data_IF_892300478988
#
_entry.id   IF_892300478988
#
_cell.length_a   1.000
_cell.length_b   1.000
_cell.length_c   1.000
_cell.angle_alpha   90.00
_cell.angle_beta   90.00
_cell.angle_gamma   90.00
#
_symmetry.space_group_name_H-M   'P 1'
#
loop_
_entity.id
_entity.type
_entity.pdbx_description
1 polymer ?
#
# COMPACT_ATOMS: atom_id res chain seq x y z
N UNK A 1 28.76 -7.63 10.08
CA UNK A 1 27.60 -7.63 11.28
C UNK A 1 26.87 -7.08 11.51
N UNK A 2 25.70 -6.67 10.12
CA UNK A 2 24.64 -5.99 9.92
C UNK A 2 23.60 -6.97 8.98
N UNK A 3 23.99 -8.09 8.88
CA UNK A 3 22.98 -9.24 8.26
C UNK A 3 22.23 -9.97 8.97
N UNK A 4 22.64 -10.49 10.38
CA UNK A 4 22.49 -11.02 11.19
C UNK A 4 21.26 -10.56 12.27
N UNK A 5 20.91 -9.21 12.19
CA UNK A 5 19.89 -8.69 13.02
C UNK A 5 18.79 -8.55 12.40
N UNK A 6 18.55 -8.65 11.39
CA UNK A 6 17.04 -8.79 10.38
C UNK A 6 16.80 -10.21 10.38
N UNK A 7 17.10 -10.79 10.85
CA UNK A 7 17.03 -12.48 10.22
C UNK A 7 16.53 -13.33 11.95
N UNK A 8 16.42 -12.45 13.04
CA UNK A 8 16.08 -13.06 14.40
C UNK A 8 14.62 -12.32 14.43
N UNK A 9 14.01 -11.51 13.94
CA UNK A 9 13.01 -10.73 13.87
C UNK A 9 11.86 -11.81 12.82
N UNK A 10 12.17 -12.49 12.25
CA UNK A 10 11.52 -12.85 10.80
C UNK A 10 10.28 -14.06 11.39
N UNK A 11 10.78 -14.42 12.63
CA UNK A 11 9.89 -15.80 13.15
C UNK A 11 8.67 -15.15 14.50
N UNK A 12 8.04 -14.25 14.17
CA UNK A 12 7.33 -13.63 14.45
C UNK A 12 6.46 -12.51 13.57
N UNK A 13 7.24 -12.05 12.48
CA UNK A 13 7.07 -11.27 11.58
C UNK A 13 5.96 -11.82 10.38
N UNK A 14 6.33 -13.19 10.47
CA UNK A 14 6.04 -13.87 9.35
C UNK A 14 4.25 -13.98 9.41
N UNK A 15 3.91 -13.69 10.13
CA UNK A 15 2.07 -14.16 10.74
C UNK A 15 1.64 -12.54 10.29
N UNK A 16 0.80 -12.66 9.81
CA UNK A 16 -0.67 -11.51 9.48
C UNK A 16 -1.40 -11.41 10.93
N UNK A 17 -0.72 -10.03 11.24
CA UNK A 17 -1.73 -9.71 12.58
C UNK A 17 -3.71 -9.65 12.66
N UNK A 18 -4.38 -10.09 13.51
CA UNK A 18 -5.81 -10.52 13.29
C UNK A 18 -6.25 -8.64 12.99
N UNK A 19 -7.25 -8.39 12.56
CA UNK A 19 -7.62 -7.23 11.97
C UNK A 19 -8.15 -6.20 13.43
N UNK A 20 -7.68 -4.60 12.58
CA UNK A 20 -7.48 -3.87 13.78
C UNK A 20 -8.91 -3.27 14.26
N UNK A 21 -8.93 -3.69 15.60
CA UNK A 21 -10.85 -3.03 16.45
C UNK A 21 -10.49 -1.28 15.88
N UNK A 22 -11.58 -1.01 15.92
CA UNK A 22 -12.60 0.32 15.32
C UNK A 22 -11.92 0.97 16.99
N UNK A 23 -11.50 0.88 17.80
CA UNK A 23 -10.74 1.51 18.55
C UNK A 23 -9.42 1.72 19.09
N UNK A 24 -8.76 0.86 18.46
CA UNK A 24 -7.33 0.26 18.41
C UNK A 24 -6.47 1.76 18.42
N UNK A 25 -5.64 1.41 19.59
CA UNK A 25 -4.63 2.64 19.69
C UNK A 25 -3.73 2.82 18.61
N UNK A 26 -3.08 3.87 18.70
CA UNK A 26 -2.04 4.53 18.13
C UNK A 26 -0.76 3.75 17.61
N UNK A 27 -0.36 2.88 18.86
CA UNK A 27 0.78 2.15 19.11
C UNK A 27 -0.02 0.66 17.86
N UNK A 28 -1.23 0.22 18.03
CA UNK A 28 -1.80 -0.82 17.69
C UNK A 28 -2.13 -0.95 15.89
N UNK A 29 -2.34 0.61 15.85
CA UNK A 29 -2.63 0.97 14.36
C UNK A 29 -1.20 0.85 13.66
N UNK A 30 0.24 1.49 14.19
CA UNK A 30 1.31 1.52 13.48
C UNK A 30 1.76 -0.06 13.46
N UNK A 31 1.42 -0.76 14.41
CA UNK A 31 1.76 -2.17 14.42
C UNK A 31 1.09 -3.19 13.32
N UNK A 32 0.00 -3.14 13.25
CA UNK A 32 -0.52 -3.21 11.72
C UNK A 32 -0.16 -2.89 10.71
N UNK A 33 -0.03 -1.89 10.66
CA UNK A 33 0.34 -1.14 9.31
C UNK A 33 1.66 -1.54 8.59
N UNK A 34 2.62 -1.75 9.45
CA UNK A 34 3.84 -2.03 9.55
C UNK A 34 3.90 -3.50 9.59
N UNK A 35 3.49 -4.28 9.90
CA UNK A 35 2.87 -5.97 9.46
C UNK A 35 2.55 -5.82 8.08
N UNK A 36 1.71 -5.37 7.43
CA UNK A 36 1.20 -5.29 6.68
C UNK A 36 1.70 -4.78 4.99
N UNK A 37 2.09 -4.13 5.77
CA UNK A 37 3.55 -3.56 4.68
C UNK A 37 4.44 -4.37 4.52
N UNK A 38 4.71 -5.07 5.53
CA UNK A 38 6.32 -5.93 5.30
C UNK A 38 5.82 -7.10 4.69
N UNK A 39 4.80 -7.67 4.71
CA UNK A 39 3.77 -8.90 4.28
C UNK A 39 3.76 -8.70 3.02
N UNK A 40 3.27 -7.23 2.58
CA UNK A 40 4.11 -6.97 0.78
C UNK A 40 4.84 -7.25 0.65
N UNK A 41 5.78 -6.62 0.85
CA UNK A 41 7.05 -6.79 0.64
C UNK A 41 7.56 -8.02 0.49
N UNK A 42 7.77 -8.70 1.55
CA UNK A 42 8.01 -10.46 1.95
C UNK A 42 6.80 -10.79 0.18
N UNK A 43 6.02 -10.77 -0.04
CA UNK A 43 5.19 -11.27 -0.94
C UNK A 43 5.54 -11.26 -2.63
N UNK A 44 5.83 -9.73 -2.65
CA UNK A 44 6.26 -9.54 -3.76
C UNK A 44 8.14 -9.73 -4.02
N UNK A 45 8.48 -10.14 -2.76
CA UNK A 45 10.40 -10.44 -2.70
C UNK A 45 10.16 -12.35 -3.38
N UNK A 46 9.20 -12.94 -3.17
CA UNK A 46 8.83 -14.19 -3.78
C UNK A 46 8.83 -14.34 -4.96
N UNK A 47 8.36 -12.97 -6.05
CA UNK A 47 8.77 -13.43 -7.31
C UNK A 47 10.10 -13.64 -7.98
N UNK A 48 10.13 -14.94 -9.04
CA UNK A 48 11.29 -15.03 -9.48
C UNK A 48 12.14 -14.45 -9.71
N UNK A 49 12.01 -13.62 -10.10
CA UNK A 49 12.87 -12.27 -11.02
C UNK A 49 12.58 -11.17 -11.71
N UNK A 50 12.46 -10.17 -11.42
CA UNK A 50 12.24 -8.91 -12.66
C UNK A 50 11.28 -8.77 -13.87
N UNK A 51 11.21 -9.96 -14.32
CA UNK A 51 10.59 -9.74 -15.43
C UNK A 51 8.79 -10.14 -14.97
N UNK A 52 8.87 -11.27 -13.99
CA UNK A 52 7.97 -11.40 -13.29
C UNK A 52 6.71 -10.24 -13.04
N UNK A 53 7.54 -8.96 -12.38
CA UNK A 53 7.01 -8.31 -12.15
C UNK A 53 5.64 -7.48 -13.31
N UNK A 54 6.48 -7.82 -14.53
CA UNK A 54 6.17 -7.24 -15.41
C UNK A 54 4.59 -8.34 -17.35
N UNK A 55 5.33 -9.28 -16.43
CA UNK A 55 4.34 -10.59 -16.84
C UNK A 55 2.82 -10.33 -17.10
N UNK A 56 2.20 -10.11 -18.10
CA UNK A 56 0.83 -9.83 -18.14
C UNK A 56 0.14 -11.52 -18.14
N UNK A 57 -0.94 -11.68 -17.09
CA UNK A 57 -1.62 -12.99 -17.58
C UNK A 57 -2.10 -13.32 -18.80
N UNK A 58 -1.99 -14.47 -19.47
CA UNK A 58 -2.23 -15.22 -20.39
C UNK A 58 -3.97 -14.43 -20.77
N UNK A 59 -5.46 -14.36 -19.97
CA UNK A 59 -6.29 -14.09 -20.31
C UNK A 59 -6.11 -12.21 -20.51
N UNK A 60 -5.44 -11.83 -20.51
CA UNK A 60 -5.59 -10.30 -20.24
C UNK A 60 -6.80 -9.63 -18.99
N UNK A 61 -7.32 -10.27 -18.62
CA UNK A 61 -8.46 -10.23 -17.15
C UNK A 61 -7.66 -9.16 -16.37
N UNK A 62 -6.21 -9.08 -16.13
CA UNK A 62 -5.49 -8.63 -14.80
C UNK A 62 -4.43 -7.75 -15.35
N UNK A 63 -4.03 -6.95 -14.41
CA UNK A 63 -2.80 -6.41 -15.13
C UNK A 63 -1.66 -7.07 -14.34
N UNK A 64 -0.25 -6.80 -14.61
CA UNK A 64 0.88 -7.23 -14.46
C UNK A 64 1.27 -7.21 -12.77
N UNK A 65 2.22 -8.12 -11.81
CA UNK A 65 2.11 -7.83 -10.51
C UNK A 65 2.81 -6.50 -10.57
N UNK A 66 3.55 -5.52 -11.42
CA UNK A 66 4.19 -4.39 -10.89
C UNK A 66 3.14 -3.41 -11.19
N UNK A 67 1.81 -3.20 -11.38
CA UNK A 67 0.50 -2.64 -10.89
C UNK A 67 0.11 -2.58 -9.39
N UNK A 68 -0.15 -4.07 -9.01
CA UNK A 68 -0.20 -4.54 -7.27
C UNK A 68 0.73 -4.28 -6.48
N UNK A 69 2.26 -3.86 -7.21
CA UNK A 69 2.78 -3.60 -6.45
C UNK A 69 2.92 -2.14 -5.85
N UNK A 70 2.27 -1.41 -7.07
CA UNK A 70 2.68 0.12 -7.02
C UNK A 70 0.65 0.49 -6.46
N UNK A 71 -0.05 -0.29 -6.99
CA UNK A 71 -1.15 0.10 -6.81
C UNK A 71 -1.55 0.38 -5.37
N UNK A 72 -2.09 -0.25 -4.08
CA UNK A 72 -2.11 0.07 -3.00
C UNK A 72 -1.32 1.45 -2.06
N UNK A 73 -0.10 1.28 -2.46
CA UNK A 73 0.42 2.49 -2.07
C UNK A 73 0.38 3.72 -2.69
N UNK A 74 -0.32 3.97 -4.09
CA UNK A 74 -0.55 5.04 -4.78
C UNK A 74 -2.21 5.57 -3.97
N UNK A 75 -2.92 4.41 -3.63
CA UNK A 75 -4.06 4.37 -2.59
C UNK A 75 -4.26 5.50 -1.51
N UNK A 76 -2.84 4.78 -0.81
CA UNK A 76 -3.17 5.74 0.52
C UNK A 76 -2.87 7.14 0.42
N UNK A 77 -2.14 7.02 -0.61
CA UNK A 77 -1.92 8.72 -1.29
C UNK A 77 -3.33 9.45 -1.08
N UNK A 78 -3.26 9.29 -2.41
CA UNK A 78 -4.68 9.45 -2.91
C UNK A 78 -6.11 9.67 -2.02
N UNK A 79 -5.97 8.85 -0.99
CA UNK A 79 -7.08 9.04 -0.37
C UNK A 79 -6.82 9.75 1.10
N UNK A 80 -5.68 9.98 1.20
CA UNK A 80 -5.47 10.51 2.45
C UNK A 80 -5.00 12.20 1.92
N UNK A 81 -5.02 11.95 0.82
CA UNK A 81 -5.67 13.67 0.25
C UNK A 81 -6.83 14.09 -0.11
N UNK A 82 -7.58 13.47 -0.62
CA UNK A 82 -8.86 13.72 -0.61
C UNK A 82 -9.48 13.51 0.78
N UNK A 83 -9.18 13.14 1.62
CA UNK A 83 -9.86 13.00 3.07
C UNK A 83 -9.05 14.20 4.09
N UNK A 84 -8.01 14.99 3.47
CA UNK A 84 -7.76 16.14 4.04
C UNK A 84 -6.11 15.66 5.09
N UNK A 85 -5.80 15.00 5.31
CA UNK A 85 -4.94 14.19 6.27
C UNK A 85 -3.31 14.94 5.69
N UNK A 86 -3.06 15.01 4.23
CA UNK A 86 -1.90 15.55 3.88
C UNK A 86 -2.34 16.19 2.63
N UNK A 87 -1.48 17.76 2.01
CA UNK A 87 -1.91 18.91 1.37
C UNK A 87 -1.54 18.37 -0.15
N UNK A 88 -0.23 17.52 -0.42
CA UNK A 88 0.22 17.32 -1.85
C UNK A 88 0.31 15.74 -1.70
N UNK A 89 0.69 15.28 -2.60
CA UNK A 89 1.12 13.84 -3.42
C UNK A 89 2.88 14.06 -2.98
N UNK A 90 3.15 12.82 -3.96
CA UNK A 90 4.71 12.61 -3.78
C UNK A 90 4.90 12.08 -5.09
N UNK A 91 4.12 11.44 -6.04
CA UNK A 91 4.37 11.62 -7.36
C UNK A 91 3.58 11.80 -8.37
N UNK A 92 3.20 12.93 -8.95
CA UNK A 92 1.69 12.74 -10.17
C UNK A 92 1.67 12.10 -10.77
N UNK A 93 2.92 11.26 -11.58
CA UNK A 93 2.72 10.39 -12.80
C UNK A 93 2.72 9.14 -12.08
N UNK A 94 3.15 8.83 -10.88
CA UNK A 94 3.26 7.64 -10.19
C UNK A 94 1.62 7.23 -9.94
N UNK A 95 1.01 8.44 -9.41
CA UNK A 95 0.21 8.30 -8.88
C UNK A 95 -1.29 8.11 -9.82
N UNK A 96 -1.12 8.83 -11.12
CA UNK A 96 -2.03 8.52 -12.15
C UNK A 96 -1.83 6.88 -12.55
N UNK A 97 -0.76 7.15 -12.76
CA UNK A 97 -0.51 5.46 -13.42
C UNK A 97 -1.03 4.28 -12.68
N UNK A 98 -1.04 4.27 -11.56
CA UNK A 98 -1.27 3.32 -10.78
C UNK A 98 -2.71 3.51 -10.20
N UNK A 99 -3.58 4.63 -10.18
CA UNK A 99 -4.70 4.90 -9.62
C UNK A 99 -5.98 4.26 -10.50
N UNK A 100 -5.91 3.79 -11.31
CA UNK A 100 -6.85 3.40 -11.72
C UNK A 100 -7.79 1.68 -11.30
N UNK A 101 -8.90 2.17 -11.06
CA UNK A 101 -9.47 1.48 -10.64
C UNK A 101 -10.61 0.46 -11.54
N UNK A 102 -11.74 -0.26 -10.97
CA UNK A 102 -12.42 -1.05 -11.63
C UNK A 102 -13.56 -0.11 -12.48
N UNK A 103 -14.18 -0.08 -13.48
CA UNK A 103 -14.89 0.74 -13.96
C UNK A 103 -16.44 -0.11 -13.06
N UNK A 104 -17.21 0.22 -12.58
CA UNK A 104 -18.69 -0.48 -12.98
C UNK A 104 -19.55 -0.61 -13.26
N UNK A 105 -19.33 0.28 -14.78
CA UNK A 105 -20.19 0.46 -16.04
C UNK A 105 -19.82 -0.56 -17.01
N UNK A 106 -18.22 -0.87 -16.41
CA UNK A 106 -17.43 -1.51 -17.84
C UNK A 106 -16.65 -2.91 -17.23
N UNK A 107 -17.09 -3.67 -16.21
CA UNK A 107 -16.43 -4.46 -15.70
C UNK A 107 -15.56 -5.74 -16.34
N UNK A 108 -16.04 -5.84 -18.03
CA UNK A 108 -15.85 -6.81 -18.53
C UNK A 108 -14.90 -6.10 -20.04
N UNK A 109 -14.84 -4.75 -19.72
CA UNK A 109 -13.97 -4.26 -20.77
C UNK A 109 -12.32 -4.79 -20.27
N UNK A 110 -11.98 -5.26 -21.49
CA UNK A 110 -10.68 -5.60 -21.33
C UNK A 110 -9.69 -4.48 -21.77
N UNK A 111 -8.92 -4.35 -20.90
CA UNK A 111 -7.91 -2.85 -20.51
C UNK A 111 -7.13 -3.69 -21.75
N UNK A 112 -7.38 -3.34 -23.28
CA UNK A 112 -6.63 -3.05 -24.31
C UNK A 112 -5.75 -2.32 -24.61
N UNK A 113 -5.04 -1.26 -23.57
CA UNK A 113 -4.28 -0.56 -23.79
C UNK A 113 -3.04 -0.90 -23.81
N UNK A 114 -2.36 -0.48 -24.92
CA UNK A 114 -0.80 -0.53 -24.63
C UNK A 114 -0.20 -0.09 -23.58
N UNK A 115 0.06 -0.80 -22.30
CA UNK A 115 0.94 -0.55 -21.28
C UNK A 115 1.82 -0.94 -21.41
N UNK A 116 2.43 -0.13 -22.35
CA UNK A 116 4.00 -0.15 -22.70
C UNK A 116 5.34 0.75 -21.73
N UNK A 117 4.97 0.57 -20.77
CA UNK A 117 6.02 1.47 -20.07
C UNK A 117 5.53 1.58 -18.43
N UNK A 118 6.01 0.22 -17.88
CA UNK A 118 5.88 0.39 -16.52
C UNK A 118 6.78 0.95 -16.16
N UNK A 119 7.04 1.64 -14.97
CA UNK A 119 8.38 2.18 -13.80
C UNK A 119 9.14 0.96 -13.53
N UNK A 120 10.43 1.01 -13.78
CA UNK A 120 11.58 0.35 -13.00
C UNK A 120 11.05 -0.41 -11.89
N UNK A 121 11.36 -1.48 -11.38
CA UNK A 121 11.18 -1.79 -9.75
C UNK A 121 11.95 -0.99 -8.97
N UNK A 122 12.79 -0.77 -9.07
CA UNK A 122 13.92 0.27 -8.29
C UNK A 122 12.40 2.14 -8.00
N UNK A 123 11.68 2.21 -9.32
CA UNK A 123 11.58 3.62 -8.75
C UNK A 123 9.80 3.29 -8.24
N UNK A 124 9.53 2.04 -8.24
CA UNK A 124 8.32 1.99 -7.42
C UNK A 124 8.79 1.70 -6.01
N UNK A 125 9.96 0.90 -6.48
CA UNK A 125 10.11 0.81 -4.55
C UNK A 125 10.49 1.74 -3.86
N UNK A 126 11.14 2.61 -4.60
CA UNK A 126 11.68 3.94 -3.74
C UNK A 126 10.12 4.81 -3.60
N UNK A 127 9.25 4.93 -4.66
CA UNK A 127 7.61 5.50 -4.67
C UNK A 127 7.10 4.79 -2.94
N UNK A 128 7.30 3.50 -3.06
CA UNK A 128 6.52 3.12 -1.85
C UNK A 128 7.40 3.03 -0.80
N UNK A 129 8.81 3.28 -0.49
CA UNK A 129 9.35 3.47 0.70
C UNK A 129 9.03 5.03 1.26
N UNK A 130 8.83 5.78 0.18
CA UNK A 130 8.40 7.69 0.66
C UNK A 130 6.71 7.22 0.83
N UNK A 131 6.11 6.26 0.56
CA UNK A 131 4.49 6.15 0.90
C UNK A 131 4.42 6.21 2.49
N UNK A 132 5.44 4.99 2.98
CA UNK A 132 5.38 4.67 3.75
C UNK A 132 5.32 5.25 5.08
N UNK A 133 6.88 6.43 4.72
CA UNK A 133 7.32 7.16 5.49
C UNK A 133 5.19 8.16 5.88
N UNK A 134 5.15 8.56 4.42
CA UNK A 134 3.73 9.51 5.26
C UNK A 134 2.72 8.51 5.68
N UNK A 135 2.79 7.64 5.50
CA UNK A 135 1.51 7.60 6.05
C UNK A 135 2.08 6.84 7.81
N UNK A 136 3.26 6.38 7.93
CA UNK A 136 3.70 6.20 9.27
C UNK A 136 3.54 7.72 10.39
N UNK A 137 4.37 8.60 9.05
CA UNK A 137 4.19 9.96 9.87
C UNK A 137 2.43 10.33 10.37
N UNK A 138 1.44 9.95 9.58
CA UNK A 138 0.46 10.39 9.45
C UNK A 138 -0.44 9.58 10.70
N UNK A 139 0.04 8.69 10.67
CA UNK A 139 -0.72 7.46 11.74
C UNK A 139 0.04 7.87 13.16
N UNK A 140 1.30 8.26 13.43
CA UNK A 140 2.53 8.74 14.01
C UNK A 140 1.88 10.24 14.81
N UNK A 141 1.36 11.23 14.16
CA UNK A 141 1.54 12.63 14.52
C UNK A 141 -0.12 13.08 14.53
N UNK A 142 -1.04 12.72 13.82
CA UNK A 142 -2.45 13.34 13.67
C UNK A 142 -3.01 13.11 14.88
N UNK A 143 -3.90 13.88 15.41
CA UNK A 143 -4.55 14.22 16.09
C UNK A 143 -5.90 13.07 16.09
N UNK A 144 -6.47 12.84 15.87
CA UNK A 144 -7.43 11.82 15.37
C UNK A 144 -6.64 10.77 16.16
N UNK A 145 -5.65 10.09 15.96
CA UNK A 145 -4.79 8.93 16.96
C UNK A 145 -4.64 9.22 18.04
N UNK A 146 -4.90 10.55 19.27
CA UNK A 146 -4.61 10.57 20.75
C UNK A 146 -5.53 10.11 21.10
N UNK A 147 -7.06 9.94 20.70
CA UNK A 147 -7.92 9.56 21.42
C UNK A 147 -8.05 8.20 21.51
N UNK A 148 -7.39 7.77 23.11
CA UNK A 148 -7.76 6.03 23.64
C UNK A 148 -8.87 5.74 22.43
N UNK A 149 -9.68 6.11 22.88
CA UNK A 149 -11.01 5.65 21.84
C UNK A 149 -11.46 6.41 21.07
N UNK A 150 -11.27 5.61 19.63
CA UNK A 150 -11.46 6.68 18.16
C UNK A 150 -12.96 6.07 18.23
N UNK A 151 -14.52 6.25 19.30
CA UNK A 151 -15.38 5.69 18.85
C UNK A 151 -16.22 6.30 17.17
N UNK A 152 -15.88 5.67 16.48
CA UNK A 152 -16.37 5.94 15.29
C UNK A 152 -18.10 5.57 15.37
N UNK A 153 -18.89 6.11 15.98
CA UNK A 153 -20.17 5.70 16.45
C UNK A 153 -21.29 6.63 15.56
N UNK A 154 -21.98 6.39 15.44
CA UNK A 154 -23.62 7.17 14.95
C UNK A 154 -23.64 8.77 15.01
N UNK A 155 -22.89 9.00 16.02
CA UNK A 155 -22.85 10.53 16.57
C UNK A 155 -21.94 11.47 16.07
N UNK A 156 -20.47 10.15 15.60
CA UNK A 156 -19.00 11.11 15.91
C UNK A 156 -18.78 9.86 14.46
N UNK A 157 -19.41 9.78 13.26
CA UNK A 157 -18.47 9.00 12.11
C UNK A 157 -17.62 9.02 11.67
N UNK A 158 -16.64 10.48 11.90
CA UNK A 158 -15.50 10.55 11.92
C UNK A 158 -14.05 11.61 12.87
#
# INVERSE_FOLDING_TARGET
MVHLVQLLTVLHFGRSLPQVKTNASRKELLDYFDNTWTLTEVLFDGLVNEEAYYCRPYHKLRHPMIFYYGHPAVLYINKLRVAGFIERGINPELEQLFETGVDEMRWDDLHEGNEDIWPSISEVHKYRADVYRVVHEVIETHPLFDDEHMPIDINKPT
#
